data_IF_309212212993
#
_entry.id   IF_309212212993
#
_cell.length_a   1.000
_cell.length_b   1.000
_cell.length_c   1.000
_cell.angle_alpha   90.00
_cell.angle_beta   90.00
_cell.angle_gamma   90.00
#
_symmetry.space_group_name_H-M   'P 1'
#
loop_
_entity.id
_entity.type
_entity.pdbx_description
1 polymer ?
#
# COMPACT_ATOMS: atom_id res chain seq x y z
N UNK A 1 5.69 -0.18 -1.16
CA UNK A 1 5.28 -1.69 -0.10
C UNK A 1 5.75 -1.64 1.65
N UNK A 2 6.61 -0.83 1.58
CA UNK A 2 6.47 -0.83 3.38
C UNK A 2 5.11 -0.25 4.08
N UNK A 3 4.14 0.03 3.45
CA UNK A 3 3.25 0.84 3.95
C UNK A 3 1.68 -0.63 4.16
N UNK A 4 1.96 -1.46 3.70
CA UNK A 4 0.82 -2.44 3.23
C UNK A 4 1.28 -3.41 4.50
N UNK A 5 2.30 -3.63 5.09
CA UNK A 5 2.86 -4.08 5.70
C UNK A 5 2.73 -4.16 7.34
N UNK A 6 3.35 -2.05 7.65
CA UNK A 6 3.02 -1.38 8.42
C UNK A 6 1.40 -1.66 8.71
N UNK A 7 0.46 -1.23 7.97
CA UNK A 7 -1.23 -1.40 8.26
C UNK A 7 -1.65 -2.11 8.53
N UNK A 8 -0.94 -3.40 7.92
CA UNK A 8 -1.38 -5.03 8.23
C UNK A 8 -0.75 -5.37 9.81
N UNK A 9 0.30 -4.75 10.05
CA UNK A 9 0.83 -5.34 11.57
C UNK A 9 0.05 -4.53 12.30
N UNK A 10 -0.43 -3.18 11.81
CA UNK A 10 -1.16 -2.46 13.16
C UNK A 10 -2.64 -2.83 13.46
N UNK A 11 -2.90 -3.36 12.34
CA UNK A 11 -4.08 -3.90 12.53
C UNK A 11 -4.63 -5.43 12.89
N UNK A 12 -3.60 -6.02 12.47
CA UNK A 12 -3.65 -7.84 13.08
C UNK A 12 -4.71 -8.04 13.62
N UNK A 13 -5.12 -7.83 14.93
CA UNK A 13 -5.90 -8.42 15.78
C UNK A 13 -7.55 -8.39 14.92
N UNK A 14 -7.77 -7.04 14.34
CA UNK A 14 -8.96 -6.66 13.77
C UNK A 14 -8.73 -7.76 12.42
N UNK A 15 -7.92 -8.79 11.87
CA UNK A 15 -7.95 -9.42 10.79
C UNK A 15 -8.58 -10.92 11.25
N UNK A 16 -8.34 -11.04 12.81
CA UNK A 16 -8.50 -12.82 13.33
C UNK A 16 -10.00 -12.94 12.78
N UNK A 17 -11.24 -12.53 13.06
CA UNK A 17 -12.07 -12.55 12.33
C UNK A 17 -12.80 -12.84 10.63
N UNK A 18 -11.88 -12.02 10.09
CA UNK A 18 -11.79 -12.11 8.87
C UNK A 18 -10.83 -13.37 8.13
N UNK A 19 -9.95 -13.61 9.06
CA UNK A 19 -8.96 -14.97 8.36
C UNK A 19 -9.97 -16.18 9.07
N UNK A 20 -10.49 -15.89 9.75
CA UNK A 20 -11.55 -17.34 10.37
C UNK A 20 -12.61 -17.10 9.35
N UNK A 21 -13.11 -16.30 8.48
CA UNK A 21 -13.99 -16.73 7.50
C UNK A 21 -13.48 -16.73 6.46
N UNK A 22 -12.36 -16.24 5.99
CA UNK A 22 -11.71 -16.96 4.87
C UNK A 22 -11.61 -18.50 5.16
N UNK A 23 -10.91 -18.72 6.57
CA UNK A 23 -10.86 -20.15 6.66
C UNK A 23 -11.76 -21.18 6.58
N UNK A 24 -13.17 -20.82 6.89
CA UNK A 24 -14.17 -21.60 6.94
C UNK A 24 -14.37 -21.87 5.24
N UNK A 25 -14.43 -20.30 4.70
CA UNK A 25 -15.14 -21.01 3.43
C UNK A 25 -14.02 -21.51 2.62
N UNK A 26 -13.05 -21.54 3.07
CA UNK A 26 -12.00 -22.60 2.13
C UNK A 26 -12.80 -24.07 2.77
N UNK A 27 -13.59 -24.36 3.74
CA UNK A 27 -13.86 -25.71 4.49
C UNK A 27 -12.92 -26.23 5.33
N UNK A 28 -12.34 -25.22 5.62
CA UNK A 28 -11.72 -25.37 7.31
C UNK A 28 -12.76 -25.43 8.39
N UNK A 29 -12.32 -25.49 9.43
CA UNK A 29 -12.99 -26.11 11.15
C UNK A 29 -12.95 -24.94 12.24
N UNK A 30 -13.32 -24.09 12.66
CA UNK A 30 -12.84 -23.99 13.89
C UNK A 30 -11.70 -24.27 14.99
N UNK A 31 -11.89 -25.39 14.87
CA UNK A 31 -10.85 -25.86 16.05
C UNK A 31 -9.88 -26.20 15.37
N UNK A 32 -9.38 -26.33 13.64
CA UNK A 32 -8.20 -26.11 13.24
C UNK A 32 -7.27 -24.85 12.75
N UNK A 33 -8.51 -23.77 13.04
CA UNK A 33 -7.95 -22.49 13.09
C UNK A 33 -6.47 -21.76 13.36
N UNK A 34 -5.91 -21.43 12.56
CA UNK A 34 -4.26 -21.12 12.68
C UNK A 34 -4.26 -19.75 12.15
N UNK A 35 -4.47 -18.69 12.50
CA UNK A 35 -4.24 -17.34 11.83
C UNK A 35 -3.41 -16.68 10.83
N UNK A 36 -1.83 -17.63 11.81
CA UNK A 36 -0.96 -17.67 10.97
C UNK A 36 -0.99 -17.55 9.53
N UNK A 37 -1.24 -19.17 9.64
CA UNK A 37 -0.88 -20.17 8.23
C UNK A 37 -1.98 -19.30 7.26
N UNK A 38 -3.20 -18.86 8.09
CA UNK A 38 -4.48 -18.66 7.06
C UNK A 38 -4.19 -17.54 6.42
N UNK A 39 -3.66 -16.35 7.22
CA UNK A 39 -3.12 -15.36 6.13
C UNK A 39 -1.97 -15.98 5.08
N UNK A 40 -1.11 -16.59 5.20
CA UNK A 40 0.12 -16.55 4.31
C UNK A 40 -0.87 -17.61 2.92
N UNK A 41 -1.51 -18.57 3.34
CA UNK A 41 -2.30 -18.72 2.47
C UNK A 41 -3.62 -17.63 1.53
N UNK A 42 -3.87 -17.06 2.79
CA UNK A 42 -4.66 -15.47 1.61
C UNK A 42 -3.74 -14.32 1.06
N UNK A 43 -2.50 -14.45 1.11
CA UNK A 43 -1.55 -13.34 0.55
C UNK A 43 -1.25 -14.32 -0.44
N UNK A 44 -1.11 -15.58 -0.12
CA UNK A 44 -0.27 -16.64 -1.83
C UNK A 44 -1.49 -16.19 -2.72
N UNK A 45 -2.90 -16.22 -2.66
CA UNK A 45 -4.44 -16.28 -2.95
C UNK A 45 -4.10 -14.81 -4.52
N UNK A 46 -3.75 -14.27 -2.89
CA UNK A 46 -3.87 -12.22 -3.32
C UNK A 46 -2.75 -12.22 -4.39
N UNK A 47 -1.37 -12.61 -4.17
CA UNK A 47 -0.71 -12.60 -5.08
C UNK A 47 -0.78 -13.33 -6.69
N UNK A 48 -1.68 -14.70 -6.36
CA UNK A 48 -1.19 -14.86 -7.47
C UNK A 48 -2.67 -14.07 -8.20
N UNK A 49 -3.75 -13.78 -7.54
CA UNK A 49 -4.29 -13.08 -8.49
C UNK A 49 -3.54 -11.72 -9.37
N UNK A 50 -3.09 -11.04 -9.00
CA UNK A 50 -2.28 -9.99 -9.16
C UNK A 50 -1.63 -10.17 -10.14
N UNK A 51 -0.56 -10.95 -9.71
CA UNK A 51 0.24 -11.72 -10.36
C UNK A 51 -0.41 -12.39 -12.34
N UNK A 52 -0.99 -13.08 -12.26
CA UNK A 52 -2.02 -13.62 -13.28
C UNK A 52 -2.84 -11.98 -13.80
N UNK A 53 -3.59 -11.61 -13.89
CA UNK A 53 -4.30 -10.03 -14.31
C UNK A 53 -3.39 -9.54 -14.91
N UNK A 54 -3.80 -9.53 -16.26
CA UNK A 54 -3.06 -8.58 -17.63
C UNK A 54 -3.71 -7.27 -16.85
N UNK A 55 -4.34 -6.83 -16.20
CA UNK A 55 -4.83 -5.48 -16.23
C UNK A 55 -3.65 -4.72 -15.69
N UNK A 56 -3.51 -3.54 -16.06
CA UNK A 56 -3.17 -1.96 -15.33
C UNK A 56 -3.08 -2.39 -13.84
N UNK A 57 -2.27 -2.23 -13.07
CA UNK A 57 -2.59 -1.76 -11.32
C UNK A 57 -2.58 -1.01 -11.08
N UNK A 58 -2.11 0.37 -12.00
CA UNK A 58 -2.38 1.74 -11.24
C UNK A 58 -3.84 2.30 -11.64
N UNK A 59 -4.74 1.84 -12.53
CA UNK A 59 -6.14 1.92 -13.30
C UNK A 59 -7.34 1.57 -12.53
N UNK A 60 -7.72 2.87 -11.98
CA UNK A 60 -9.49 2.59 -11.83
C UNK A 60 -10.44 2.08 -12.18
N UNK A 61 -10.04 2.10 -13.18
CA UNK A 61 -11.60 0.82 -14.24
C UNK A 61 -11.01 -0.54 -14.29
N UNK A 62 -9.81 -0.64 -13.85
CA UNK A 62 -9.43 -2.27 -14.11
C UNK A 62 -9.24 -2.96 -12.32
N UNK A 63 -9.37 -2.01 -11.63
CA UNK A 63 -9.47 -2.67 -10.11
C UNK A 63 -10.83 -3.39 -9.89
N UNK A 64 -12.30 -3.14 -10.76
CA UNK A 64 -13.41 -4.59 -10.51
C UNK A 64 -12.96 -5.20 -11.45
N UNK A 65 -12.48 -5.77 -12.30
CA UNK A 65 -11.90 -7.10 -12.88
C UNK A 65 -11.60 -7.41 -11.99
N UNK A 66 -9.70 -7.21 -11.49
CA UNK A 66 -8.67 -7.84 -10.55
C UNK A 66 -9.85 -8.72 -9.66
N UNK A 67 -10.61 -7.51 -8.84
CA UNK A 67 -11.38 -7.72 -7.75
C UNK A 67 -12.50 -8.95 -7.47
N UNK A 68 -12.98 -8.88 -9.06
CA UNK A 68 -14.11 -9.86 -9.89
C UNK A 68 -13.18 -11.12 -9.49
N UNK A 69 -12.07 -11.32 -10.26
CA UNK A 69 -11.18 -12.54 -10.04
C UNK A 69 -10.73 -12.74 -8.93
N UNK A 70 -10.83 -12.09 -8.24
CA UNK A 70 -10.16 -12.56 -6.39
C UNK A 70 -11.67 -13.07 -5.86
N UNK A 71 -12.77 -12.50 -6.37
CA UNK A 71 -14.07 -13.19 -5.80
C UNK A 71 -14.10 -14.33 -6.12
N UNK A 72 -13.84 -14.70 -7.52
CA UNK A 72 -13.84 -16.21 -8.20
C UNK A 72 -12.77 -17.22 -7.45
N UNK A 73 -11.60 -16.41 -6.73
CA UNK A 73 -10.93 -17.25 -5.55
C UNK A 73 -11.56 -17.44 -4.60
N UNK A 74 -11.79 -16.68 -4.18
CA UNK A 74 -12.30 -16.44 -2.66
C UNK A 74 -13.41 -16.06 -2.68
N UNK A 75 -14.74 -16.70 -2.34
CA UNK A 75 -16.47 -16.31 -2.18
C UNK A 75 -16.09 -16.02 -0.58
N UNK A 76 -15.82 -15.76 0.43
CA UNK A 76 -15.49 -14.62 1.63
C UNK A 76 -15.73 -12.86 1.28
N UNK A 77 -14.86 -12.78 -0.07
CA UNK A 77 -14.52 -11.56 -0.63
C UNK A 77 -13.23 -10.93 0.14
N UNK A 78 -12.53 -11.75 1.02
CA UNK A 78 -11.66 -10.98 1.76
C UNK A 78 -10.09 -10.87 0.74
N UNK A 79 -10.05 -12.04 -0.31
CA UNK A 79 -8.84 -11.84 -0.85
C UNK A 79 -9.34 -10.09 -1.65
N UNK A 80 -10.45 -9.97 -2.38
CA UNK A 80 -10.93 -9.06 -3.30
C UNK A 80 -10.43 -7.80 -1.99
N UNK A 81 -10.63 -7.91 -0.88
CA UNK A 81 -10.54 -6.58 -0.01
C UNK A 81 -9.14 -6.53 0.55
N UNK A 82 -8.29 -7.21 0.55
CA UNK A 82 -6.86 -7.23 0.40
C UNK A 82 -5.99 -6.70 -1.16
N UNK A 83 -6.68 -7.14 -2.06
CA UNK A 83 -5.92 -6.45 -2.94
C UNK A 83 -6.47 -5.03 -3.46
N UNK A 84 -7.86 -4.55 -3.08
CA UNK A 84 -7.88 -3.35 -3.05
C UNK A 84 -7.15 -2.67 -2.02
N UNK A 85 -6.74 -2.74 -1.21
CA UNK A 85 -5.87 -2.69 0.09
C UNK A 85 -4.54 -2.45 -0.75
N UNK A 86 -4.06 -3.26 -0.97
CA UNK A 86 -2.57 -3.27 -1.19
C UNK A 86 -2.41 -2.81 -2.80
N UNK A 87 -3.38 -2.50 -3.12
CA UNK A 87 -3.26 -1.73 -5.07
C UNK A 87 -3.41 -0.04 -4.43
N UNK A 88 -4.13 0.17 -3.01
CA UNK A 88 -4.73 1.90 -2.84
C UNK A 88 -3.35 2.85 -3.74
N UNK A 89 -2.12 2.45 -2.81
CA UNK A 89 -1.36 3.44 -3.23
C UNK A 89 -1.03 3.82 -4.29
N UNK A 90 -1.11 2.94 -5.44
CA UNK A 90 -1.06 2.85 -6.79
C UNK A 90 -1.85 3.32 -7.61
N UNK A 91 -3.09 3.95 -6.77
CA UNK A 91 -4.13 4.31 -7.63
C UNK A 91 -5.04 5.64 -6.83
N UNK A 92 -4.24 6.00 -5.21
CA UNK A 92 -5.18 7.05 -4.44
C UNK A 92 -5.11 8.49 -5.60
N UNK A 93 -4.21 8.74 -5.89
CA UNK A 93 -4.13 9.75 -6.65
C UNK A 93 -4.85 10.24 -7.87
N UNK A 94 -5.39 9.38 -8.11
CA UNK A 94 -6.56 9.31 -9.43
C UNK A 94 -7.76 8.83 -9.07
N UNK A 95 -8.00 8.44 -7.70
CA UNK A 95 -9.37 7.85 -6.92
C UNK A 95 -9.87 9.08 -5.86
N UNK A 96 -9.07 9.41 -5.20
CA UNK A 96 -9.67 10.65 -4.28
C UNK A 96 -8.94 11.43 -4.23
N UNK A 97 -7.41 11.94 -4.26
CA UNK A 97 -6.65 13.11 -4.77
C UNK A 97 -7.36 13.87 -5.39
N UNK A 98 -6.91 13.57 -6.99
CA UNK A 98 -7.71 14.37 -8.57
C UNK A 98 -8.94 14.64 -7.89
N UNK A 99 -9.85 13.83 -7.94
CA UNK A 99 -11.57 13.99 -7.72
C UNK A 99 -11.60 15.17 -6.41
N UNK A 100 -10.54 15.56 -5.59
CA UNK A 100 -11.30 16.08 -4.43
C UNK A 100 -10.60 17.69 -4.85
N UNK A 101 -9.13 17.82 -5.26
CA UNK A 101 -8.91 18.72 -5.43
C UNK A 101 -8.38 19.24 -6.84
N UNK A 102 -8.45 18.68 -7.73
CA UNK A 102 -8.82 19.27 -8.88
C UNK A 102 -7.70 19.42 -9.94
N UNK A 103 -6.47 18.67 -9.21
CA UNK A 103 -5.09 18.58 -9.61
C UNK A 103 -4.31 17.02 -9.57
N UNK A 104 -4.16 17.32 -11.04
CA UNK A 104 -3.18 15.77 -11.27
C UNK A 104 -1.92 15.92 -11.40
N UNK A 105 -1.36 15.13 -10.12
CA UNK A 105 -0.09 15.34 -9.83
C UNK A 105 0.67 14.85 -10.62
N UNK A 106 0.87 14.07 -11.71
CA UNK A 106 1.46 13.41 -12.96
C UNK A 106 1.97 14.11 -13.94
N UNK A 107 0.80 15.29 -13.59
CA UNK A 107 1.10 16.46 -15.18
C UNK A 107 2.04 17.88 -14.18
N UNK A 108 2.91 17.48 -12.85
CA UNK A 108 3.79 18.33 -12.71
C UNK A 108 4.97 17.67 -12.23
N UNK A 109 6.30 18.45 -12.28
CA UNK A 109 7.41 18.02 -12.42
C UNK A 109 7.95 17.13 -11.09
N UNK A 110 8.24 16.12 -10.82
CA UNK A 110 9.17 15.36 -8.97
C UNK A 110 10.12 15.83 -9.18
N UNK A 111 11.10 15.90 -8.65
CA UNK A 111 12.49 15.73 -8.22
C UNK A 111 12.56 14.48 -7.64
N UNK A 112 13.09 13.22 -8.42
CA UNK A 112 13.31 12.37 -7.87
C UNK A 112 14.49 12.32 -7.22
N UNK A 113 15.16 13.18 -7.45
CA UNK A 113 16.68 12.73 -6.92
C UNK A 113 16.37 13.36 -5.55
N UNK A 114 15.41 14.31 -5.01
CA UNK A 114 15.68 14.90 -3.53
C UNK A 114 14.05 14.66 -3.33
N UNK A 115 13.10 13.57 -3.86
CA UNK A 115 12.25 13.06 -4.09
C UNK A 115 10.95 14.05 -3.60
N UNK A 116 11.11 15.28 -3.95
CA UNK A 116 10.40 16.06 -3.80
C UNK A 116 9.74 17.08 -4.79
N UNK A 117 8.47 18.02 -4.58
CA UNK A 117 7.71 18.32 -5.40
C UNK A 117 6.77 19.49 -4.85
N UNK A 118 6.29 20.59 -5.27
CA UNK A 118 5.77 21.40 -5.18
C UNK A 118 5.08 21.97 -6.49
N UNK A 119 3.52 22.22 -6.12
CA UNK A 119 2.05 22.52 -7.21
C UNK A 119 1.52 23.23 -6.62
N UNK A 120 1.32 24.90 -7.47
CA UNK A 120 0.90 25.58 -6.87
C UNK A 120 -0.36 25.61 -8.26
N UNK A 121 -1.75 25.13 -7.79
CA UNK A 121 -2.73 25.10 -8.97
C UNK A 121 -3.97 24.94 -8.04
N UNK A 122 -5.04 25.21 -8.49
CA UNK A 122 -6.47 25.57 -7.93
C UNK A 122 -6.86 25.83 -6.60
N UNK A 123 -5.84 27.17 -6.41
CA UNK A 123 -5.87 27.53 -5.43
C UNK A 123 -5.65 26.79 -3.93
N UNK A 124 -4.75 25.92 -4.57
CA UNK A 124 -3.80 24.96 -3.39
C UNK A 124 -2.53 25.24 -4.06
N UNK A 125 -1.75 25.23 -2.71
CA UNK A 125 -0.30 24.74 -2.60
C UNK A 125 -0.14 23.37 -2.22
N UNK A 126 0.69 22.55 -3.08
CA UNK A 126 0.61 21.37 -2.41
C UNK A 126 1.69 21.17 -2.43
N UNK A 127 2.53 20.53 -1.33
CA UNK A 127 3.82 19.41 -1.45
C UNK A 127 3.54 17.91 -1.43
N UNK A 128 4.36 17.44 -2.35
CA UNK A 128 4.59 16.12 -2.36
C UNK A 128 6.44 15.68 -2.19
N UNK A 129 6.00 14.60 -1.23
CA UNK A 129 7.79 14.34 -0.82
C UNK A 129 7.67 13.19 -0.50
N UNK A 130 8.75 12.12 -0.75
CA UNK A 130 8.76 10.73 -0.90
C UNK A 130 9.24 10.51 1.27
N UNK A 131 8.44 9.96 1.46
CA UNK A 131 8.05 9.39 2.91
C UNK A 131 9.75 9.24 3.58
N UNK A 132 10.89 8.43 3.22
CA UNK A 132 12.11 7.60 3.35
C UNK A 132 12.95 8.77 3.43
N UNK A 133 12.58 9.83 2.55
CA UNK A 133 13.42 11.35 2.83
C UNK A 133 13.23 11.94 3.70
N UNK A 134 11.97 11.76 4.55
CA UNK A 134 11.38 12.74 5.62
C UNK A 134 12.15 13.73 6.39
N UNK A 135 13.14 12.87 6.65
CA UNK A 135 14.54 13.40 7.98
C UNK A 135 15.09 14.87 6.86
N UNK A 136 15.30 14.76 5.63
CA UNK A 136 16.25 15.41 4.95
C UNK A 136 15.55 16.49 4.60
N UNK A 137 13.94 16.56 4.57
CA UNK A 137 13.12 17.29 4.46
C UNK A 137 12.70 18.76 5.18
N UNK A 138 13.29 18.95 6.54
CA UNK A 138 13.09 19.80 7.42
C UNK A 138 13.04 21.22 6.92
N UNK A 139 13.63 21.46 5.76
CA UNK A 139 13.57 22.78 5.23
C UNK A 139 13.01 23.20 4.19
N UNK A 140 12.68 22.17 3.40
CA UNK A 140 11.55 22.17 2.57
C UNK A 140 10.32 22.37 3.10
N UNK A 141 9.95 21.68 4.38
CA UNK A 141 8.72 21.69 5.13
C UNK A 141 8.30 23.33 6.06
N UNK A 142 9.49 23.12 6.22
CA UNK A 142 9.65 24.95 7.08
C UNK A 142 9.57 26.05 6.07
N UNK A 143 10.04 25.93 5.04
CA UNK A 143 9.58 26.71 4.02
C UNK A 143 8.00 26.44 3.48
N UNK A 144 7.51 25.73 2.96
CA UNK A 144 6.08 25.17 3.01
C UNK A 144 5.40 26.01 3.66
N UNK A 145 5.25 25.69 5.00
CA UNK A 145 4.26 26.01 6.35
C UNK A 145 4.78 27.35 6.56
N UNK A 146 5.57 28.10 6.06
CA UNK A 146 6.31 29.94 6.30
C UNK A 146 6.47 29.66 7.85
N UNK A 147 7.20 28.91 8.66
CA UNK A 147 8.02 28.56 9.55
C UNK A 147 9.47 28.45 9.65
N UNK A 148 10.00 29.32 9.74
CA UNK A 148 11.53 29.01 9.83
C UNK A 148 12.26 28.13 10.91
N UNK A 149 10.96 28.67 12.00
CA UNK A 149 11.74 27.79 13.28
C UNK A 149 10.78 26.18 13.34
N UNK A 150 10.92 25.64 12.03
CA UNK A 150 10.23 24.58 11.85
C UNK A 150 11.54 23.46 12.56
N UNK A 151 11.14 22.21 13.52
CA UNK A 151 12.19 20.92 14.00
C UNK A 151 11.13 20.01 13.64
N UNK A 152 11.37 18.86 12.68
CA UNK A 152 10.91 17.58 12.89
C UNK A 152 11.24 16.53 13.75
N UNK A 153 10.69 16.62 14.98
CA UNK A 153 11.19 15.73 16.54
C UNK A 153 10.82 14.47 15.60
N UNK A 154 11.96 13.44 15.71
CA UNK A 154 12.17 11.99 15.84
C UNK A 154 11.50 11.33 16.96
N UNK A 155 9.87 10.98 16.90
CA UNK A 155 9.47 10.80 17.17
C UNK A 155 8.93 9.16 16.89
N UNK A 156 9.41 7.99 17.72
CA UNK A 156 9.12 6.73 16.81
C UNK A 156 7.78 6.46 17.47
N UNK A 157 6.69 6.80 16.46
CA UNK A 157 5.54 6.74 16.78
C UNK A 157 4.70 4.94 16.48
N UNK A 158 6.06 4.39 16.34
CA UNK A 158 5.63 2.77 16.37
C UNK A 158 6.14 1.55 17.71
N UNK A 159 7.10 2.36 18.32
CA UNK A 159 7.51 2.27 19.28
C UNK A 159 6.60 1.94 20.78
N UNK A 160 5.27 2.36 20.68
CA UNK A 160 4.06 2.52 21.32
C UNK A 160 3.31 1.09 20.80
N UNK A 161 3.51 0.18 20.13
CA UNK A 161 2.64 -0.63 19.40
C UNK A 161 3.61 -2.50 19.69
N UNK A 162 3.19 -3.01 20.91
CA UNK A 162 3.75 -4.06 20.95
C UNK A 162 3.43 -5.16 19.93
N UNK A 163 4.20 -5.20 18.67
CA UNK A 163 3.77 -5.95 17.78
C UNK A 163 4.09 -7.49 17.98
N UNK A 164 3.37 -8.68 17.91
CA UNK A 164 3.85 -9.69 18.19
C UNK A 164 5.16 -10.03 17.56
N UNK A 165 5.68 -10.59 17.97
CA UNK A 165 7.06 -10.89 16.78
C UNK A 165 6.59 -12.35 16.34
N UNK A 166 5.90 -13.20 16.21
CA UNK A 166 5.12 -14.03 15.54
C UNK A 166 4.82 -13.26 14.09
N UNK A 167 4.43 -12.37 14.55
CA UNK A 167 3.02 -11.50 13.50
C UNK A 167 4.45 -10.69 12.52
N UNK A 168 5.95 -10.22 13.51
CA UNK A 168 6.59 -9.66 12.61
C UNK A 168 7.10 -10.70 11.35
N UNK A 169 7.75 -12.41 11.85
CA UNK A 169 7.86 -13.47 11.07
C UNK A 169 6.95 -13.93 9.70
N UNK A 170 5.36 -14.05 10.01
CA UNK A 170 4.30 -14.13 9.06
C UNK A 170 4.72 -12.91 8.31
N UNK A 171 4.80 -11.37 8.45
CA UNK A 171 4.88 -10.78 7.58
C UNK A 171 5.93 -10.75 6.51
N UNK A 172 7.42 -11.38 6.97
CA UNK A 172 8.30 -11.26 6.38
C UNK A 172 8.39 -12.27 5.52
N UNK A 173 7.63 -13.94 5.85
CA UNK A 173 7.12 -14.88 5.25
C UNK A 173 6.35 -14.39 4.02
N UNK A 174 5.26 -13.56 4.05
CA UNK A 174 4.21 -12.54 3.15
C UNK A 174 5.02 -11.97 2.41
N UNK A 175 5.99 -11.56 2.35
CA UNK A 175 6.94 -10.42 1.41
C UNK A 175 7.81 -11.18 0.47
N UNK A 176 8.26 -12.48 1.01
CA UNK A 176 8.48 -13.78 0.11
C UNK A 176 7.85 -14.33 -1.23
N UNK A 177 6.82 -14.45 -0.52
CA UNK A 177 5.56 -14.63 -1.38
C UNK A 177 5.01 -13.59 -2.66
N UNK A 178 5.46 -12.23 -3.04
CA UNK A 178 5.53 -11.40 -3.93
C UNK A 178 6.52 -11.97 -5.55
N UNK A 179 5.50 -12.11 -6.21
CA UNK A 179 6.37 -12.74 -7.64
C UNK A 179 7.44 -11.65 -7.36
N UNK A 180 8.34 -12.18 -8.50
CA UNK A 180 9.24 -10.95 -9.13
C UNK A 180 8.75 -10.39 -9.75
N UNK A 181 8.06 -10.84 -10.88
CA UNK A 181 6.92 -11.08 -12.04
C UNK A 181 5.77 -9.51 -11.62
N UNK A 182 5.57 -9.51 -10.44
CA UNK A 182 4.52 -8.66 -9.70
C UNK A 182 5.22 -7.46 -9.62
N UNK A 183 6.07 -7.51 -8.96
CA UNK A 183 7.22 -6.43 -8.38
C UNK A 183 7.93 -5.67 -9.71
N UNK A 184 7.90 -6.01 -10.53
CA UNK A 184 8.21 -5.46 -12.07
C UNK A 184 7.22 -4.52 -12.50
N UNK A 185 6.20 -5.07 -12.56
CA UNK A 185 5.03 -4.37 -12.78
C UNK A 185 4.30 -4.01 -12.00
N UNK A 186 4.82 -3.41 -10.66
CA UNK A 186 4.41 -2.16 -9.84
C UNK A 186 5.73 -1.00 -10.49
N UNK A 187 6.44 -1.48 -10.40
CA UNK A 187 7.69 -0.46 -10.78
C UNK A 187 7.45 0.16 -12.22
N UNK A 188 6.60 -0.53 -13.12
CA UNK A 188 6.13 -0.40 -14.23
C UNK A 188 4.90 0.85 -14.28
N UNK A 189 4.49 0.80 -12.83
CA UNK A 189 3.24 1.90 -12.52
C UNK A 189 3.82 3.07 -13.09
N UNK A 190 2.70 3.95 -13.07
CA UNK A 190 3.00 5.91 -13.47
C UNK A 190 2.97 6.53 -12.72
N UNK A 191 2.60 5.64 -10.99
CA UNK A 191 2.77 5.98 -9.51
C UNK A 191 4.48 5.75 -9.59
N UNK A 192 5.10 4.57 -9.85
CA UNK A 192 6.35 4.29 -9.60
C UNK A 192 7.38 5.23 -10.18
N UNK A 193 7.03 5.31 -11.49
CA UNK A 193 7.92 5.99 -12.44
C UNK A 193 8.04 7.34 -12.61
N UNK A 194 6.81 8.35 -11.56
CA UNK A 194 6.44 9.53 -11.54
C UNK A 194 7.43 9.98 -9.91
N UNK A 195 7.51 8.75 -9.27
CA UNK A 195 7.77 9.35 -8.02
C UNK A 195 9.84 8.85 -8.01
N UNK A 196 10.03 8.01 -8.90
CA UNK A 196 11.47 7.45 -9.16
C UNK A 196 11.75 6.86 -8.57
N UNK A 197 10.73 5.36 -8.48
CA UNK A 197 11.07 4.13 -8.10
C UNK A 197 10.85 3.01 -9.20
N UNK A 198 12.00 2.24 -9.19
CA UNK A 198 12.29 1.27 -9.75
C UNK A 198 13.04 -0.10 -9.19
N UNK A 199 12.61 -1.23 -9.73
CA UNK A 199 12.88 -2.31 -9.44
C UNK A 199 15.10 -2.42 -9.91
N UNK A 200 15.51 -2.69 -8.48
CA UNK A 200 17.44 -2.43 -9.05
C UNK A 200 17.90 -4.22 -8.67
#
# INVERSE_FOLDING_TARGET
MSWYWSHFAQMYHHYDDQLLRYFLDKGGSEPDFQAETTLISMLEQMFSVLDASPEPLDDPQSLPRIQSAAMECDSSGIVSAQVNRFLLPLRWFNEDFHPAVGVNVYDHPFDVLNGFGKIEASGFNIMMYRYEQLEQMQRQLANFVDRPEFSLERRNATEDKDIPANVLEVLNEGRNLIPTTLVDRIYETRYARHFGYSSS
#
